data_IF_047991295600
#
_entry.id   IF_047991295600
#
_cell.length_a   1.000
_cell.length_b   1.000
_cell.length_c   1.000
_cell.angle_alpha   90.00
_cell.angle_beta   90.00
_cell.angle_gamma   90.00
#
_symmetry.space_group_name_H-M   'P 1'
#
loop_
_entity.id
_entity.type
_entity.pdbx_description
1 polymer ?
#
# COMPACT_ATOMS: atom_id res chain seq x y z
N UNK A 1 -28.24 29.60 -15.44
CA UNK A 1 -26.96 29.46 -14.99
C UNK A 1 -26.52 27.89 -14.36
N UNK A 2 -26.45 27.18 -14.97
CA UNK A 2 -26.77 25.53 -14.40
C UNK A 2 -25.65 24.86 -15.41
N UNK A 3 -24.66 25.25 -16.02
CA UNK A 3 -23.76 25.09 -16.51
C UNK A 3 -22.34 24.97 -16.27
N UNK A 4 -22.31 25.80 -15.28
CA UNK A 4 -20.80 25.99 -14.24
C UNK A 4 -20.66 24.75 -12.94
N UNK A 5 -21.85 24.60 -12.55
CA UNK A 5 -21.99 23.82 -11.38
C UNK A 5 -21.62 22.48 -11.64
N UNK A 6 -21.47 21.47 -12.51
CA UNK A 6 -21.49 20.39 -12.99
C UNK A 6 -19.87 20.21 -13.07
N UNK A 7 -19.12 21.04 -13.91
CA UNK A 7 -17.24 21.34 -13.64
C UNK A 7 -16.45 21.05 -12.75
N UNK A 8 -17.52 22.16 -11.94
CA UNK A 8 -16.63 22.31 -10.45
C UNK A 8 -16.47 20.80 -9.52
N UNK A 9 -17.77 20.38 -10.03
CA UNK A 9 -17.92 18.77 -9.15
C UNK A 9 -17.26 18.01 -9.85
N UNK A 10 -16.99 17.96 -10.73
CA UNK A 10 -15.92 16.87 -11.71
C UNK A 10 -14.61 16.95 -10.94
N UNK A 11 -13.96 18.28 -11.03
CA UNK A 11 -13.16 18.70 -10.54
C UNK A 11 -12.65 18.65 -8.89
N UNK A 12 -13.22 18.37 -8.05
CA UNK A 12 -13.24 18.16 -7.06
C UNK A 12 -13.32 16.84 -6.75
N UNK A 13 -14.21 15.83 -7.29
CA UNK A 13 -13.75 14.57 -7.15
C UNK A 13 -12.68 13.78 -7.78
N UNK A 14 -12.24 14.02 -8.81
CA UNK A 14 -10.49 14.18 -9.66
C UNK A 14 -9.36 13.53 -8.22
N UNK A 15 -9.72 15.31 -7.63
CA UNK A 15 -8.54 14.83 -6.16
C UNK A 15 -8.59 13.92 -5.63
N UNK A 16 -9.52 13.44 -5.37
CA UNK A 16 -9.67 11.98 -4.13
C UNK A 16 -8.88 10.68 -4.75
N UNK A 17 -8.53 10.66 -6.10
CA UNK A 17 -8.14 9.57 -6.88
C UNK A 17 -6.91 9.32 -6.56
N UNK A 18 -5.93 10.17 -5.87
CA UNK A 18 -4.47 10.57 -5.74
C UNK A 18 -4.34 8.94 -4.99
N UNK A 19 -3.65 7.93 -5.67
CA UNK A 19 -3.15 6.84 -4.78
C UNK A 19 -1.86 7.63 -4.70
N UNK A 20 -1.72 6.57 -3.23
CA UNK A 20 0.01 7.27 -2.37
C UNK A 20 0.98 5.99 -2.98
N UNK A 21 1.63 6.64 -3.94
CA UNK A 21 2.50 5.53 -4.16
C UNK A 21 3.50 5.29 -3.39
N UNK A 22 4.14 4.25 -3.03
CA UNK A 22 5.36 4.05 -2.18
C UNK A 22 6.07 2.92 -2.80
N UNK A 23 7.06 3.00 -2.13
CA UNK A 23 8.09 1.39 -2.34
C UNK A 23 8.72 1.03 -0.86
N UNK A 24 8.80 -0.64 -0.57
CA UNK A 24 8.45 -1.03 0.51
C UNK A 24 10.40 -1.51 0.42
N UNK A 25 11.26 -0.94 0.64
CA UNK A 25 12.57 -1.21 0.41
C UNK A 25 12.92 -2.19 1.57
N UNK A 26 12.48 -2.73 2.40
CA UNK A 26 12.92 -3.61 3.41
C UNK A 26 12.01 -3.82 4.34
N UNK A 27 11.33 -5.04 4.33
CA UNK A 27 11.82 -6.19 3.36
C UNK A 27 11.73 -6.07 2.09
N UNK A 28 12.15 -6.20 1.34
CA UNK A 28 12.25 -6.52 0.10
C UNK A 28 10.86 -6.77 -0.82
N UNK A 29 9.78 -5.64 -1.37
CA UNK A 29 8.93 -6.48 -1.84
C UNK A 29 9.23 -7.48 -3.15
N UNK A 30 8.09 -8.52 -3.65
CA UNK A 30 8.31 -9.38 -4.20
C UNK A 30 8.73 -8.87 -5.98
N UNK A 31 7.99 -7.52 -6.17
CA UNK A 31 8.15 -6.83 -7.43
C UNK A 31 7.99 -5.40 -7.54
N UNK A 32 8.31 -4.42 -8.37
CA UNK A 32 7.61 -3.13 -8.51
C UNK A 32 6.93 -3.24 -9.99
N UNK A 33 5.83 -2.41 -10.31
CA UNK A 33 4.97 -2.47 -11.80
C UNK A 33 4.28 -1.63 -11.25
N UNK A 34 4.37 -0.90 -11.60
CA UNK A 34 3.27 0.78 -11.63
C UNK A 34 2.47 0.45 -11.76
N UNK A 35 1.85 -0.50 -13.07
CA UNK A 35 0.41 -0.54 -13.30
C UNK A 35 -0.19 -1.52 -12.89
N UNK A 36 0.54 -2.28 -12.33
CA UNK A 36 -0.47 -3.38 -10.60
C UNK A 36 -0.36 -2.72 -9.14
N UNK A 37 0.37 -1.61 -8.76
CA UNK A 37 0.47 -0.70 -7.85
C UNK A 37 -1.08 -0.87 -6.70
N UNK A 38 -2.08 -0.61 -7.78
CA UNK A 38 -3.53 -0.51 -7.26
C UNK A 38 -4.04 -2.13 -7.39
N UNK A 39 -3.85 -2.82 -7.88
CA UNK A 39 -4.21 -4.21 -7.60
C UNK A 39 -4.10 -5.00 -6.26
N UNK A 40 -5.64 -5.63 -5.64
CA UNK A 40 -5.29 -5.78 -4.45
C UNK A 40 -5.77 -7.32 -4.27
N UNK A 41 -4.79 -8.28 -3.86
CA UNK A 41 -3.80 -8.11 -2.75
C UNK A 41 -2.39 -7.57 -3.35
N UNK A 42 -1.16 -7.31 -2.35
CA UNK A 42 0.07 -7.58 -3.29
C UNK A 42 0.37 -6.71 -4.17
N UNK A 43 -0.36 -5.86 -5.07
CA UNK A 43 0.28 -5.00 -6.06
C UNK A 43 -0.15 -6.47 -7.47
N UNK A 44 -0.94 -6.93 -7.23
CA UNK A 44 -1.46 -7.77 -8.50
C UNK A 44 -0.55 -8.89 -8.81
N UNK A 45 0.95 -9.21 -7.71
CA UNK A 45 1.73 -10.18 -7.79
C UNK A 45 1.44 -11.22 -6.71
N UNK A 46 1.38 -12.78 -7.56
CA UNK A 46 1.08 -13.63 -6.68
C UNK A 46 3.03 -14.39 -6.23
N UNK A 47 2.11 -14.40 -4.98
CA UNK A 47 3.45 -15.02 -3.58
C UNK A 47 3.52 -16.31 -3.63
N UNK A 48 2.84 -17.30 -4.25
CA UNK A 48 3.15 -18.70 -4.30
C UNK A 48 4.35 -19.02 -5.13
N UNK A 49 5.33 -19.84 -4.01
CA UNK A 49 6.53 -20.39 -4.01
C UNK A 49 7.59 -19.27 -4.80
N UNK A 50 7.32 -18.33 -4.15
CA UNK A 50 8.05 -16.94 -4.32
C UNK A 50 9.47 -16.95 -3.07
N UNK A 51 10.74 -16.71 -3.26
CA UNK A 51 11.90 -16.66 -2.34
C UNK A 51 11.69 -15.70 -1.64
N UNK A 52 11.67 -16.12 -0.31
CA UNK A 52 11.10 -15.71 1.30
C UNK A 52 12.23 -15.00 1.49
N UNK A 53 12.59 -13.61 2.13
CA UNK A 53 13.66 -12.88 2.80
C UNK A 53 13.21 -13.26 4.22
N UNK A 54 14.41 -13.59 5.01
CA UNK A 54 14.33 -13.61 6.27
C UNK A 54 13.98 -12.33 6.93
N UNK A 55 13.23 -12.50 8.19
CA UNK A 55 12.84 -10.91 8.47
C UNK A 55 12.84 -11.38 10.35
N UNK A 56 13.18 -10.64 10.89
CA UNK A 56 13.00 -10.60 12.43
C UNK A 56 11.16 -10.54 13.36
N UNK A 57 10.71 -11.56 13.44
CA UNK A 57 9.62 -10.98 14.39
C UNK A 57 9.68 -10.43 15.80
N UNK A 58 9.05 -9.96 16.62
CA UNK A 58 8.24 -9.12 15.69
C UNK A 58 8.49 -7.53 15.88
N UNK A 59 9.49 -7.52 15.41
CA UNK A 59 10.11 -5.85 15.43
C UNK A 59 11.48 -5.91 14.47
N UNK A 60 10.83 -6.99 13.64
CA UNK A 60 12.16 -6.15 12.49
C UNK A 60 11.46 -4.72 11.74
N UNK A 61 12.55 -4.34 11.46
CA UNK A 61 13.52 -3.02 10.39
C UNK A 61 11.79 -3.34 9.23
N UNK A 62 11.48 -2.28 9.10
CA UNK A 62 10.54 -1.86 7.42
C UNK A 62 10.98 -0.82 7.78
N UNK A 63 11.40 -0.92 6.25
CA UNK A 63 11.63 1.01 5.26
C UNK A 63 10.59 0.72 3.93
N UNK A 64 10.05 2.25 4.47
CA UNK A 64 9.12 2.24 2.98
C UNK A 64 9.63 4.02 3.07
N UNK A 65 9.48 4.34 1.46
CA UNK A 65 9.67 4.99 0.73
C UNK A 65 8.39 5.95 0.43
N UNK A 66 8.03 6.81 0.78
CA UNK A 66 6.58 7.73 0.49
C UNK A 66 6.76 8.88 -0.51
N UNK A 67 6.75 8.71 -1.93
CA UNK A 67 6.59 9.56 -2.72
C UNK A 67 5.75 10.48 -2.76
N UNK A 68 4.53 10.77 -1.50
CA UNK A 68 3.64 11.96 -1.33
C UNK A 68 4.29 12.25 0.27
N UNK A 69 4.07 13.71 0.32
CA UNK A 69 4.11 14.83 1.49
C UNK A 69 3.98 13.95 3.01
N UNK A 70 3.08 12.98 2.78
CA UNK A 70 2.30 12.56 4.05
C UNK A 70 1.65 10.97 3.97
N UNK A 71 2.12 10.09 4.14
CA UNK A 71 1.02 9.12 4.36
C UNK A 71 0.65 8.19 5.84
N UNK A 72 -0.23 7.68 5.37
CA UNK A 72 -1.11 6.77 7.23
C UNK A 72 -1.40 5.52 6.42
N UNK A 73 -0.22 4.65 6.68
CA UNK A 73 0.02 3.11 6.02
C UNK A 73 -0.17 2.47 7.89
N UNK A 74 -0.90 1.33 7.06
CA UNK A 74 -1.36 -0.09 7.98
C UNK A 74 0.07 -1.19 7.72
N UNK A 75 0.60 -1.70 9.09
CA UNK A 75 1.15 -2.69 9.04
C UNK A 75 0.84 -4.19 9.32
N UNK A 76 0.64 -5.24 7.85
CA UNK A 76 -0.35 -6.24 8.27
C UNK A 76 0.53 -7.32 8.39
N UNK A 77 0.02 -8.83 8.41
CA UNK A 77 0.86 -10.27 8.41
C UNK A 77 -0.56 -11.14 8.07
N UNK A 78 0.20 -11.80 7.21
CA UNK A 78 -0.50 -12.88 7.16
C UNK A 78 0.43 -14.64 6.89
N UNK A 79 -0.41 -15.40 7.71
CA UNK A 79 0.20 -16.96 7.38
C UNK A 79 -0.06 -17.69 6.45
N UNK A 80 -0.64 -17.10 5.42
CA UNK A 80 -1.50 -17.72 4.55
C UNK A 80 0.03 -18.06 3.62
N UNK A 81 0.03 -19.58 2.94
CA UNK A 81 1.28 -19.31 1.89
C UNK A 81 1.07 -18.74 0.40
N UNK A 82 -0.56 -18.74 0.42
CA UNK A 82 -0.01 -17.85 -0.99
C UNK A 82 -2.04 -16.83 -0.49
N UNK A 83 -1.71 -15.87 -0.18
CA UNK A 83 -2.75 -14.52 0.37
C UNK A 83 -2.94 -13.84 -0.94
N UNK A 84 -4.56 -14.70 -1.45
CA UNK A 84 -5.54 -13.89 -2.85
C UNK A 84 -6.45 -12.78 -2.22
N UNK A 85 -6.59 -12.64 -1.04
CA UNK A 85 -7.79 -11.91 -0.55
C UNK A 85 -7.22 -10.54 0.54
N UNK A 86 -7.37 -9.35 0.28
CA UNK A 86 -7.36 -8.65 0.93
C UNK A 86 -7.51 -9.02 2.97
N UNK A 87 -8.53 -9.87 3.45
CA UNK A 87 -9.29 -10.28 4.15
C UNK A 87 -8.23 -11.23 4.68
N UNK A 88 -7.53 -11.89 4.12
CA UNK A 88 -6.47 -12.87 4.65
C UNK A 88 -4.98 -12.07 5.73
N UNK A 89 -5.53 -10.70 5.09
CA UNK A 89 -4.52 -9.93 6.24
C UNK A 89 -5.29 -9.42 7.35
N UNK A 90 -6.35 -9.70 7.75
CA UNK A 90 -7.58 -9.06 8.73
C UNK A 90 -7.43 -10.13 9.82
N UNK A 91 -7.20 -11.39 10.02
CA UNK A 91 -7.28 -12.98 10.61
C UNK A 91 -6.46 -12.50 11.90
N UNK A 92 -5.07 -11.39 11.79
CA UNK A 92 -4.18 -11.24 12.97
C UNK A 92 -4.37 -9.66 13.66
N UNK A 93 -3.90 -9.10 14.54
CA UNK A 93 -4.04 -7.70 14.69
C UNK A 93 -3.14 -6.87 14.04
N UNK A 94 -2.99 -6.10 13.66
CA UNK A 94 -2.16 -4.86 12.54
C UNK A 94 -0.47 -4.71 13.41
N UNK A 95 0.54 -5.12 13.01
CA UNK A 95 1.40 -4.97 13.71
C UNK A 95 1.79 -3.27 14.12
N UNK A 96 1.80 -2.41 12.95
CA UNK A 96 1.34 -1.40 13.49
C UNK A 96 -0.17 -0.95 12.92
N UNK A 97 -0.67 0.28 13.19
CA UNK A 97 -1.73 0.59 12.89
C UNK A 97 -1.91 2.33 13.06
N UNK A 98 -2.42 2.72 11.43
CA UNK A 98 -2.34 3.94 11.27
C UNK A 98 -1.34 4.90 11.41
N UNK A 99 0.34 4.05 11.18
CA UNK A 99 1.25 5.07 11.25
C UNK A 99 1.43 6.18 10.53
N UNK A 100 2.24 7.11 10.84
CA UNK A 100 1.79 8.53 10.07
C UNK A 100 3.16 8.68 9.68
N UNK A 101 3.47 8.55 7.89
CA UNK A 101 4.94 8.66 7.51
C UNK A 101 4.94 9.96 7.07
N UNK A 102 6.01 10.74 7.12
CA UNK A 102 6.67 11.48 6.19
C UNK A 102 7.18 11.23 5.01
N UNK A 103 6.78 11.49 4.14
CA UNK A 103 7.75 11.08 2.54
C UNK A 103 8.08 12.04 1.88
N UNK A 104 8.90 12.15 1.04
CA UNK A 104 10.21 12.65 0.84
C UNK A 104 9.03 14.18 -0.62
N UNK A 105 7.79 14.14 -0.75
CA UNK A 105 7.05 14.57 -2.02
C UNK A 105 7.44 14.18 -2.93
N UNK A 106 6.63 14.49 -4.23
CA UNK A 106 6.51 14.08 -5.67
C UNK A 106 7.46 14.79 -6.39
#
# INVERSE_FOLDING_TARGET
>A
MQRFASIAVLLATAATLVHAHFNLDSPPSFGFDEEKEGQVPCGGYTIEGAPRSAWYYKNGPIKLESHHDTATVNIRISYADNPTSATDFTALPALKENLALKGQGE
#
